data_IF_385466061228
#
_entry.id   IF_385466061228
#
_cell.length_a   1.000
_cell.length_b   1.000
_cell.length_c   1.000
_cell.angle_alpha   90.00
_cell.angle_beta   90.00
_cell.angle_gamma   90.00
#
_symmetry.space_group_name_H-M   'P 1'
#
loop_
_entity.id
_entity.type
_entity.pdbx_description
1 polymer ?
#
# COMPACT_ATOMS: atom_id res chain seq x y z
N UNK A 1 -4.35 63.89 -75.85
CA UNK A 1 -4.85 63.11 -74.63
C UNK A 1 -5.17 61.54 -74.55
N UNK A 2 -4.08 61.11 -74.14
CA UNK A 2 -3.80 59.40 -74.03
C UNK A 2 -5.08 58.79 -73.76
N UNK A 3 -5.80 57.95 -74.63
CA UNK A 3 -6.70 56.85 -74.12
C UNK A 3 -5.49 55.32 -74.15
N UNK A 4 -5.51 55.06 -72.81
CA UNK A 4 -4.52 53.87 -72.02
C UNK A 4 -5.14 52.53 -72.50
N UNK A 5 -4.62 51.68 -73.39
CA UNK A 5 -4.97 50.17 -73.20
C UNK A 5 -4.48 49.32 -71.92
N UNK A 6 -6.15 49.20 -71.61
CA UNK A 6 -6.07 48.23 -70.38
C UNK A 6 -6.13 46.79 -70.84
N UNK A 7 -4.70 46.63 -70.43
CA UNK A 7 -4.62 44.98 -70.70
C UNK A 7 -4.63 44.19 -69.24
N UNK A 8 -6.36 43.84 -69.08
CA UNK A 8 -6.09 42.40 -67.72
C UNK A 8 -4.80 41.57 -67.52
N UNK A 9 -4.10 42.12 -67.12
CA UNK A 9 -3.39 41.07 -65.67
C UNK A 9 -4.04 40.19 -65.32
N UNK A 10 -4.66 39.17 -65.03
CA UNK A 10 -5.11 38.61 -64.07
C UNK A 10 -4.13 37.76 -63.16
N UNK A 11 -3.73 38.61 -62.11
CA UNK A 11 -2.96 38.55 -61.29
C UNK A 11 -3.35 37.50 -60.19
N UNK A 12 -2.82 35.92 -60.56
CA UNK A 12 -3.34 34.82 -60.17
C UNK A 12 -2.82 34.90 -58.71
N UNK A 13 -3.68 35.32 -56.97
CA UNK A 13 -3.26 35.33 -56.02
C UNK A 13 -3.53 33.69 -55.60
N UNK A 14 -2.18 33.49 -54.94
CA UNK A 14 -2.44 31.88 -54.87
C UNK A 14 -2.39 31.96 -53.10
N UNK A 15 -3.34 31.43 -52.61
CA UNK A 15 -3.64 31.51 -51.06
C UNK A 15 -3.04 30.19 -50.75
N UNK A 16 -2.04 30.72 -49.94
CA UNK A 16 -1.32 29.31 -49.26
C UNK A 16 -1.93 28.81 -47.98
N UNK A 17 -2.20 27.49 -48.16
CA UNK A 17 -3.29 27.13 -46.98
C UNK A 17 -1.55 26.56 -46.40
N UNK A 18 -1.61 26.71 -45.12
CA UNK A 18 -0.56 26.34 -44.55
C UNK A 18 -1.38 25.56 -43.44
N UNK A 19 -1.00 24.05 -43.64
CA UNK A 19 -1.57 22.73 -42.44
C UNK A 19 -0.33 22.56 -41.45
N UNK A 20 -0.84 23.02 -40.09
CA UNK A 20 -0.01 23.18 -39.04
C UNK A 20 -0.13 21.46 -38.76
N UNK A 21 0.96 20.81 -38.95
CA UNK A 21 0.94 20.04 -37.87
C UNK A 21 1.87 19.32 -36.52
N UNK A 22 0.50 19.41 -35.64
CA UNK A 22 0.70 19.34 -34.01
C UNK A 22 1.27 17.98 -33.35
N UNK A 23 2.70 18.26 -33.56
CA UNK A 23 3.39 16.96 -32.84
C UNK A 23 3.62 17.14 -31.26
N UNK A 24 2.44 16.30 -30.86
CA UNK A 24 1.46 16.07 -29.12
C UNK A 24 3.35 15.38 -29.02
N UNK A 25 4.26 16.49 -28.36
CA UNK A 25 5.65 15.77 -27.63
C UNK A 25 4.81 15.14 -26.22
N UNK A 26 4.95 13.89 -25.80
CA UNK A 26 4.63 13.42 -24.43
C UNK A 26 5.62 14.12 -23.44
N UNK A 27 5.82 14.67 -22.77
CA UNK A 27 7.00 14.97 -21.93
C UNK A 27 6.49 13.85 -20.61
N UNK A 28 7.31 12.73 -20.72
CA UNK A 28 7.22 12.12 -19.10
C UNK A 28 7.70 13.07 -18.14
N UNK A 29 6.35 13.54 -17.41
CA UNK A 29 6.82 13.81 -16.11
C UNK A 29 7.25 13.00 -15.44
N UNK A 30 8.26 12.67 -15.00
CA UNK A 30 9.38 11.96 -14.21
C UNK A 30 8.90 11.81 -12.81
N UNK A 31 7.60 11.56 -12.34
CA UNK A 31 7.13 11.49 -10.90
C UNK A 31 6.34 10.04 -11.18
N UNK A 32 6.18 9.47 -12.41
CA UNK A 32 5.09 8.11 -12.10
C UNK A 32 5.48 6.87 -12.80
N UNK A 33 7.11 6.94 -13.09
CA UNK A 33 7.22 5.63 -13.75
C UNK A 33 7.80 4.99 -12.49
N UNK A 34 8.43 5.02 -11.47
CA UNK A 34 8.32 3.68 -10.34
C UNK A 34 6.95 3.17 -10.01
N UNK A 35 5.55 3.23 -10.50
CA UNK A 35 4.49 2.73 -10.07
C UNK A 35 4.26 1.08 -10.64
N UNK A 36 4.47 1.66 -12.13
CA UNK A 36 4.12 0.68 -13.30
C UNK A 36 5.28 -0.35 -13.56
N UNK A 37 6.42 -0.36 -13.15
CA UNK A 37 7.66 -0.94 -13.39
C UNK A 37 7.82 -2.43 -11.70
N UNK A 38 6.72 -1.94 -11.11
CA UNK A 38 6.64 -2.78 -9.63
C UNK A 38 4.93 -3.76 -9.68
N UNK A 39 4.48 -3.16 -10.69
CA UNK A 39 3.48 -4.29 -10.78
C UNK A 39 3.45 -5.07 -11.85
N UNK A 40 4.05 -4.95 -12.67
CA UNK A 40 4.03 -5.80 -13.69
C UNK A 40 4.98 -7.04 -13.31
N UNK A 41 5.69 -7.36 -12.16
CA UNK A 41 6.60 -8.10 -11.64
C UNK A 41 5.49 -8.59 -10.87
N UNK A 42 4.72 -8.36 -10.41
CA UNK A 42 3.71 -8.82 -8.91
C UNK A 42 2.55 -9.81 -9.58
N UNK A 43 2.54 -9.78 -10.89
CA UNK A 43 1.73 -10.57 -11.00
C UNK A 43 2.01 -11.68 -11.54
N UNK A 44 3.33 -12.60 -11.81
CA UNK A 44 3.18 -14.20 -11.88
C UNK A 44 3.35 -14.88 -10.30
N UNK A 45 2.63 -14.38 -9.22
CA UNK A 45 2.94 -14.90 -7.93
C UNK A 45 1.77 -15.92 -7.76
N UNK A 46 0.78 -15.96 -8.76
CA UNK A 46 -0.55 -16.70 -8.47
C UNK A 46 -0.60 -17.53 -9.05
N UNK A 47 0.56 -18.72 -8.78
CA UNK A 47 0.56 -20.10 -9.04
C UNK A 47 1.74 -20.62 -8.04
N UNK A 48 2.34 -21.99 -8.16
CA UNK A 48 2.99 -22.34 -7.77
C UNK A 48 4.05 -21.86 -6.45
N UNK A 49 4.12 -23.20 -5.31
CA UNK A 49 4.87 -23.69 -4.91
C UNK A 49 5.76 -23.68 -3.97
N UNK A 50 5.82 -24.01 -2.33
CA UNK A 50 6.86 -23.72 -2.01
C UNK A 50 8.49 -24.11 -2.16
N UNK A 51 9.17 -23.05 -2.15
CA UNK A 51 10.05 -22.81 -3.09
C UNK A 51 11.06 -22.31 -1.11
N UNK A 52 11.75 -23.48 -0.69
CA UNK A 52 12.76 -23.49 0.40
C UNK A 52 13.55 -22.81 -0.22
N UNK A 53 14.31 -21.60 -0.45
CA UNK A 53 15.97 -20.94 -0.50
C UNK A 53 16.58 -21.08 0.52
N UNK A 54 17.64 -21.79 0.32
CA UNK A 54 18.74 -22.52 1.26
C UNK A 54 19.23 -21.47 2.17
N UNK A 55 18.38 -20.99 3.02
CA UNK A 55 19.31 -20.65 4.25
C UNK A 55 18.10 -20.75 5.59
N UNK A 56 18.58 -21.09 6.57
CA UNK A 56 17.79 -21.03 7.90
C UNK A 56 17.34 -20.08 8.24
N UNK A 57 15.88 -19.91 7.96
CA UNK A 57 15.55 -18.64 8.48
C UNK A 57 15.18 -19.38 10.05
N UNK A 58 15.55 -18.22 10.88
CA UNK A 58 15.36 -18.49 12.46
C UNK A 58 13.71 -17.83 12.26
N UNK A 59 13.03 -18.76 12.99
CA UNK A 59 11.66 -18.49 13.07
C UNK A 59 11.76 -18.42 14.66
N UNK A 60 10.99 -16.86 15.18
CA UNK A 60 10.61 -17.02 16.47
C UNK A 60 9.23 -17.60 16.83
N UNK A 61 9.22 -18.61 17.66
CA UNK A 61 7.97 -19.42 18.16
C UNK A 61 7.66 -18.24 19.38
N UNK A 62 6.36 -17.94 19.28
CA UNK A 62 5.52 -17.42 20.64
C UNK A 62 4.55 -18.73 21.28
N UNK A 63 4.66 -18.29 22.35
CA UNK A 63 3.74 -19.01 23.25
C UNK A 63 2.22 -18.84 23.19
N UNK A 64 1.17 -19.28 23.57
CA UNK A 64 -0.44 -18.84 23.70
C UNK A 64 -1.20 -18.48 22.62
N UNK A 65 -1.94 -18.02 22.86
CA UNK A 65 -3.03 -17.17 21.50
C UNK A 65 -2.50 -16.74 20.55
N UNK A 66 -1.83 -16.72 19.08
CA UNK A 66 -0.99 -16.12 18.65
C UNK A 66 -2.09 -16.08 16.66
N UNK A 67 -1.45 -14.90 16.64
CA UNK A 67 -1.87 -14.79 15.06
C UNK A 67 -0.74 -15.16 14.23
N UNK A 68 -1.26 -15.70 13.29
CA UNK A 68 -0.14 -16.59 12.29
C UNK A 68 -0.82 -16.12 10.82
N UNK A 69 0.23 -15.88 10.06
CA UNK A 69 0.16 -15.63 8.68
C UNK A 69 -1.04 -16.81 7.52
N UNK A 70 -1.96 -16.64 7.13
CA UNK A 70 -3.25 -17.39 6.59
C UNK A 70 -2.26 -18.27 5.64
N UNK A 71 -1.34 -17.99 4.69
CA UNK A 71 -0.59 -19.16 3.71
C UNK A 71 0.28 -19.69 4.23
N UNK A 72 1.15 -19.26 5.42
CA UNK A 72 2.10 -20.59 5.28
C UNK A 72 1.91 -20.82 7.10
N UNK A 73 1.15 -20.52 7.75
CA UNK A 73 0.90 -20.60 9.40
C UNK A 73 1.48 -20.10 10.04
N UNK A 74 3.06 -19.54 9.57
CA UNK A 74 3.97 -18.45 10.32
C UNK A 74 3.50 -17.98 11.40
N UNK A 75 4.07 -17.79 12.96
CA UNK A 75 3.93 -17.12 13.88
C UNK A 75 3.96 -15.90 13.36
N UNK A 76 3.11 -14.34 13.43
CA UNK A 76 3.74 -12.93 13.55
C UNK A 76 3.23 -12.14 14.31
N UNK A 77 2.30 -12.49 15.23
CA UNK A 77 2.36 -11.96 16.49
C UNK A 77 1.62 -12.40 17.61
N UNK A 78 1.45 -11.78 19.52
CA UNK A 78 1.03 -12.46 19.85
C UNK A 78 -0.25 -11.89 20.23
N UNK A 79 -1.21 -12.55 20.61
CA UNK A 79 -2.45 -11.91 21.20
C UNK A 79 -2.22 -10.36 22.64
N UNK A 80 -1.24 -11.06 23.18
CA UNK A 80 -1.43 -9.93 24.47
C UNK A 80 -0.29 -8.43 23.79
N UNK A 81 0.11 -8.64 22.52
CA UNK A 81 0.82 -7.53 21.95
C UNK A 81 -0.37 -6.91 21.17
N UNK A 82 -1.64 -7.22 21.30
CA UNK A 82 -2.94 -6.49 20.84
C UNK A 82 -3.29 -5.23 21.04
N UNK A 83 -3.02 -4.10 20.72
CA UNK A 83 -3.23 -2.94 21.01
C UNK A 83 -4.92 -2.63 20.74
N UNK A 84 -5.31 -2.98 19.33
CA UNK A 84 -6.70 -2.36 19.17
C UNK A 84 -6.93 -3.27 18.05
N UNK A 85 -8.70 -3.42 17.86
CA UNK A 85 -9.30 -3.77 17.04
C UNK A 85 -10.25 -3.10 15.52
N UNK A 86 -10.02 -1.62 16.19
CA UNK A 86 -10.97 -1.02 15.85
C UNK A 86 -10.59 -0.39 14.64
N UNK A 87 -9.27 -0.66 13.86
CA UNK A 87 -8.60 -0.07 12.79
C UNK A 87 -8.93 -0.76 11.57
N UNK A 88 -9.69 -0.06 10.61
CA UNK A 88 -9.98 -0.25 8.81
C UNK A 88 -8.74 -0.03 8.49
N UNK A 89 -8.82 -0.63 7.09
CA UNK A 89 -7.57 -0.69 5.89
C UNK A 89 -8.56 -0.22 4.36
N UNK A 90 -8.11 -0.19 3.25
CA UNK A 90 -9.33 -0.05 2.21
C UNK A 90 -9.68 -1.21 1.92
N UNK A 91 -9.03 -2.58 2.31
CA UNK A 91 -9.48 -3.91 2.01
C UNK A 91 -10.41 -4.56 3.46
N UNK A 92 -10.50 -3.67 4.60
CA UNK A 92 -11.58 -3.99 5.45
C UNK A 92 -10.59 -3.82 6.77
N UNK A 93 -11.17 -4.84 7.76
CA UNK A 93 -10.64 -4.76 8.95
C UNK A 93 -9.46 -5.27 9.04
N UNK A 94 -8.62 -4.26 10.69
CA UNK A 94 -7.46 -4.86 10.53
C UNK A 94 -6.84 -4.40 12.12
N UNK A 95 -5.76 -4.95 12.47
CA UNK A 95 -5.49 -5.18 13.70
C UNK A 95 -4.10 -4.39 13.99
N UNK A 96 -4.32 -3.26 14.90
CA UNK A 96 -3.26 -2.84 15.91
C UNK A 96 -2.46 -3.81 16.58
N UNK A 97 -1.22 -4.37 16.26
CA UNK A 97 0.11 -4.53 17.32
C UNK A 97 1.38 -3.91 17.82
N UNK A 98 1.64 -3.97 18.89
CA UNK A 98 2.98 -3.23 19.35
C UNK A 98 3.83 -3.94 18.65
N UNK A 99 4.00 -5.21 18.62
CA UNK A 99 5.46 -6.48 18.18
C UNK A 99 5.26 -7.23 17.44
N UNK A 100 5.21 -7.03 16.19
CA UNK A 100 5.25 -8.46 15.53
C UNK A 100 6.56 -9.00 14.61
N UNK A 101 6.54 -10.32 14.93
CA UNK A 101 7.73 -11.04 13.96
C UNK A 101 7.81 -11.98 13.57
N UNK A 102 8.92 -12.65 12.58
CA UNK A 102 8.97 -13.06 11.49
C UNK A 102 8.62 -12.49 10.45
N UNK A 103 8.70 -11.08 10.19
CA UNK A 103 8.38 -10.13 9.09
C UNK A 103 9.47 -9.55 8.94
N UNK A 104 9.42 -8.73 7.47
CA UNK A 104 10.46 -7.93 7.28
C UNK A 104 9.78 -6.81 6.48
N UNK A 105 10.36 -5.38 6.80
CA UNK A 105 9.79 -4.20 6.56
C UNK A 105 10.30 -4.00 5.25
N UNK A 106 9.39 -3.11 4.44
CA UNK A 106 9.78 -2.88 3.22
C UNK A 106 10.29 -1.08 3.27
N UNK A 107 10.13 -0.96 1.99
CA UNK A 107 10.63 0.62 1.77
C UNK A 107 9.67 1.53 2.19
N UNK A 108 10.22 2.58 3.17
CA UNK A 108 9.69 3.64 3.48
C UNK A 108 8.51 4.46 2.65
N UNK A 109 7.48 4.89 2.34
CA UNK A 109 6.09 5.23 1.87
C UNK A 109 5.45 6.43 2.70
N UNK A 110 5.13 7.25 2.42
CA UNK A 110 4.07 8.83 2.96
C UNK A 110 3.26 8.36 2.09
N UNK A 111 2.30 7.97 3.20
CA UNK A 111 0.65 7.80 3.35
C UNK A 111 -0.33 8.88 3.49
N UNK A 112 -0.80 9.44 2.79
CA UNK A 112 -1.97 9.98 4.02
C UNK A 112 -3.17 9.63 3.93
N UNK A 113 -3.44 9.46 5.53
CA UNK A 113 -4.83 8.47 5.85
C UNK A 113 -5.87 9.39 6.12
N UNK A 114 -6.79 9.21 6.95
CA UNK A 114 -8.15 9.82 7.81
C UNK A 114 -7.51 10.67 9.02
N UNK A 115 -6.00 9.63 9.62
CA UNK A 115 -5.88 10.62 10.60
C UNK A 115 -4.39 11.68 9.94
N UNK A 116 -4.18 12.32 8.67
CA UNK A 116 -2.84 12.93 8.20
C UNK A 116 -2.29 11.88 7.52
N UNK A 117 -1.10 12.96 7.22
CA UNK A 117 0.13 12.35 7.00
C UNK A 117 0.65 11.47 7.60
N UNK A 118 1.73 10.08 7.26
CA UNK A 118 1.85 9.44 8.04
C UNK A 118 3.17 8.12 7.40
N UNK A 119 4.24 8.58 7.67
CA UNK A 119 5.28 7.36 7.01
C UNK A 119 5.20 6.22 7.25
N UNK A 120 4.77 5.38 6.61
CA UNK A 120 4.61 3.46 6.44
C UNK A 120 5.54 2.72 6.12
N UNK A 121 5.42 1.87 6.09
CA UNK A 121 6.44 0.51 5.29
C UNK A 121 5.70 -0.44 5.78
N UNK A 122 5.34 -1.19 4.60
CA UNK A 122 4.92 -2.51 4.13
C UNK A 122 5.51 -3.54 4.85
N UNK A 123 4.88 -4.37 5.54
CA UNK A 123 5.51 -5.53 6.01
C UNK A 123 5.51 -7.21 5.29
N UNK A 124 6.34 -8.03 5.28
CA UNK A 124 5.75 -8.93 4.60
C UNK A 124 6.46 -9.94 5.21
N UNK A 125 5.48 -11.41 5.39
CA UNK A 125 6.07 -12.52 6.21
C UNK A 125 7.44 -12.99 5.28
N UNK A 126 8.37 -13.77 6.25
CA UNK A 126 9.97 -14.04 6.07
C UNK A 126 9.40 -15.64 5.16
N UNK A 127 8.25 -16.29 5.64
CA UNK A 127 8.20 -17.79 5.02
C UNK A 127 7.73 -17.71 3.68
N UNK A 128 7.00 -16.84 3.55
CA UNK A 128 6.16 -16.70 2.29
C UNK A 128 6.05 -15.45 1.52
N UNK A 129 6.60 -14.72 1.94
CA UNK A 129 7.27 -13.01 1.00
C UNK A 129 6.00 -12.29 0.45
N UNK A 130 4.62 -13.12 1.38
CA UNK A 130 3.23 -12.04 0.99
C UNK A 130 3.49 -11.05 1.70
N UNK A 131 2.60 -9.86 1.54
CA UNK A 131 2.45 -8.34 1.95
C UNK A 131 1.20 -9.08 3.62
N UNK A 132 1.24 -8.75 4.58
CA UNK A 132 0.41 -8.99 5.15
C UNK A 132 0.20 -7.98 6.36
N UNK A 133 0.23 -6.94 5.95
CA UNK A 133 0.26 -5.07 6.58
C UNK A 133 1.09 -4.48 6.54
N UNK A 134 1.22 -3.52 7.36
CA UNK A 134 2.51 -2.53 7.33
C UNK A 134 2.71 -1.97 8.32
N UNK A 135 3.83 -1.12 8.92
CA UNK A 135 4.28 -0.50 10.28
C UNK A 135 4.40 0.69 10.12
N UNK A 136 3.65 1.15 11.03
CA UNK A 136 3.97 3.20 10.78
C UNK A 136 5.60 3.04 11.50
N UNK A 137 5.77 4.29 10.46
CA UNK A 137 7.63 4.70 10.97
C UNK A 137 7.59 5.69 11.46
N UNK A 138 6.68 6.82 10.97
CA UNK A 138 6.40 8.01 11.48
C UNK A 138 5.51 8.43 11.43
N UNK A 139 4.44 9.61 12.13
CA UNK A 139 3.19 10.09 12.29
C UNK A 139 4.09 11.67 12.03
N UNK A 140 3.94 12.73 11.30
CA UNK A 140 3.44 14.12 11.98
C UNK A 140 3.12 15.05 12.73
N UNK A 141 1.67 14.56 13.12
CA UNK A 141 0.72 15.15 13.86
C UNK A 141 1.25 14.36 15.26
N UNK A 142 0.89 15.16 16.21
CA UNK A 142 1.70 14.84 17.77
C UNK A 142 0.56 14.34 18.69
N UNK A 143 -0.73 13.79 18.05
CA UNK A 143 -2.14 13.47 18.35
C UNK A 143 -1.74 11.87 17.76
N UNK A 144 -0.85 11.31 17.02
CA UNK A 144 -1.39 9.98 16.26
C UNK A 144 0.32 9.78 16.48
N UNK A 145 0.98 10.22 17.26
CA UNK A 145 2.61 9.70 18.00
C UNK A 145 2.30 8.60 18.27
N UNK A 146 1.55 8.30 19.34
CA UNK A 146 1.44 6.93 19.92
C UNK A 146 1.32 5.44 18.63
N UNK A 147 1.05 6.16 17.32
CA UNK A 147 0.80 5.08 16.22
C UNK A 147 2.48 4.43 16.26
N UNK A 148 3.38 5.31 16.57
CA UNK A 148 4.94 5.19 15.43
C UNK A 148 5.64 3.86 16.04
N UNK A 149 6.16 3.02 15.28
CA UNK A 149 6.63 1.27 15.90
C UNK A 149 5.38 0.74 15.84
N UNK A 150 4.40 0.99 16.08
CA UNK A 150 3.49 -0.28 15.89
C UNK A 150 2.86 -0.55 14.39
N UNK A 151 2.79 -1.80 14.44
CA UNK A 151 1.94 -2.84 13.54
C UNK A 151 0.62 -2.69 12.83
N UNK A 152 0.12 -3.12 11.42
CA UNK A 152 -1.23 -3.19 11.24
C UNK A 152 -0.91 -4.46 10.28
N UNK A 153 -1.78 -5.83 10.68
CA UNK A 153 -2.04 -6.77 10.21
C UNK A 153 -3.44 -6.63 9.76
N UNK A 154 -3.53 -7.14 8.34
CA UNK A 154 -4.79 -7.10 7.66
C UNK A 154 -5.39 -8.44 8.23
N UNK A 155 -6.83 -8.68 8.59
CA UNK A 155 -7.58 -9.79 9.53
C UNK A 155 -7.69 -10.59 7.97
N UNK A 156 -7.61 -10.29 6.84
CA UNK A 156 -7.90 -11.18 5.40
C UNK A 156 -6.91 -12.02 5.46
N UNK A 157 -5.50 -11.34 5.97
CA UNK A 157 -4.21 -12.33 5.58
C UNK A 157 -3.41 -12.82 6.55
N UNK A 158 -4.16 -12.79 8.00
CA UNK A 158 -3.89 -13.48 9.45
C UNK A 158 -5.11 -14.22 10.09
N UNK A 159 -4.94 -15.55 10.37
CA UNK A 159 -5.33 -16.21 11.12
C UNK A 159 -5.51 -16.53 13.09
N UNK A 160 -6.19 -16.10 13.46
CA UNK A 160 -5.95 -16.36 14.82
C UNK A 160 -6.48 -17.95 15.40
N UNK A 161 -5.55 -18.91 15.89
CA UNK A 161 -5.33 -20.20 16.25
C UNK A 161 -5.86 -20.01 17.77
N UNK A 162 -6.97 -19.75 18.23
CA UNK A 162 -6.85 -20.00 19.64
C UNK A 162 -6.56 -21.47 19.77
N UNK A 163 -5.82 -21.24 20.96
CA UNK A 163 -5.06 -22.93 21.58
C UNK A 163 -6.41 -23.44 22.09
N UNK A 164 -7.20 -24.66 21.12
CA UNK A 164 -8.24 -25.28 22.08
C UNK A 164 -9.36 -24.97 23.20
N UNK A 165 -10.42 -24.82 22.35
CA UNK A 165 -11.86 -24.81 23.25
C UNK A 165 -12.21 -23.39 24.16
N UNK A 166 -13.63 -23.39 23.96
CA UNK A 166 -14.52 -22.80 24.34
C UNK A 166 -14.42 -21.58 24.96
N UNK A 167 -15.71 -20.66 23.62
CA UNK A 167 -16.50 -19.51 24.09
C UNK A 167 -15.87 -18.08 23.85
N UNK A 168 -16.69 -17.57 23.13
CA UNK A 168 -17.42 -16.11 22.83
C UNK A 168 -16.56 -15.21 22.24
N UNK A 169 -17.20 -14.47 21.38
CA UNK A 169 -16.74 -12.97 21.17
C UNK A 169 -17.16 -12.31 22.08
N UNK A 170 -15.81 -12.00 23.33
CA UNK A 170 -15.91 -11.21 24.50
C UNK A 170 -15.68 -10.01 23.57
N UNK A 171 -16.92 -9.35 23.31
CA UNK A 171 -16.73 -7.54 22.87
C UNK A 171 -15.74 -6.65 24.08
N UNK A 172 -14.82 -6.33 23.51
CA UNK A 172 -14.40 -5.38 25.08
C UNK A 172 -14.90 -4.37 24.01
N UNK A 173 -16.16 -4.05 25.06
CA UNK A 173 -17.10 -2.91 26.09
C UNK A 173 -15.93 -1.81 26.01
N UNK A 174 -15.50 -1.27 25.38
CA UNK A 174 -14.82 0.58 25.36
C UNK A 174 -15.87 1.06 26.34
N UNK A 175 -15.98 1.22 27.33
CA UNK A 175 -16.91 1.97 28.09
C UNK A 175 -15.96 3.06 29.19
N UNK A 176 -15.50 3.90 28.04
CA UNK A 176 -15.08 5.33 28.71
C UNK A 176 -15.94 6.00 28.30
N UNK A 177 -16.69 6.57 29.24
CA UNK A 177 -17.82 7.72 29.19
C UNK A 177 -18.03 8.73 30.49
N UNK A 178 -17.08 9.36 30.76
CA UNK A 178 -17.54 10.28 31.52
C UNK A 178 -18.33 10.89 32.94
N UNK A 179 -17.20 11.11 33.51
CA UNK A 179 -17.51 11.96 35.30
C UNK A 179 -17.67 13.33 35.07
N UNK A 180 -19.15 13.98 34.90
CA UNK A 180 -19.36 15.09 35.25
C UNK A 180 -20.42 14.96 36.85
#
# INVERSE_FOLDING_TARGET
MCAHTHTRACMHTHTHTHTHTHTHTHTHNFGSLKYYHHVLLFLDQVFVGRNRTMGRVYLVYLNGKIYSCRFCHSHLANFGDLVSRGFQCKKGKAYLFDSVVNVSTGPMEDRTMTTGLHTVSDIYCNSCRQVVGWKYEKAYERSQKYKEGKFILERARVECRAASGLLSEGNPTNSDADDV
#
